data_IF_642724681820
#
_entry.id   IF_642724681820
#
_cell.length_a   1.000
_cell.length_b   1.000
_cell.length_c   1.000
_cell.angle_alpha   90.00
_cell.angle_beta   90.00
_cell.angle_gamma   90.00
#
_symmetry.space_group_name_H-M   'P 1'
#
loop_
_entity.id
_entity.type
_entity.pdbx_description
1 polymer ?
#
# COMPACT_ATOMS: atom_id res chain seq x y z
N UNK A 1 -12.71 37.82 -4.12
CA UNK A 1 -12.14 36.59 -4.29
C UNK A 1 -10.81 36.63 -4.89
N UNK A 2 -10.73 37.74 -5.65
CA UNK A 2 -9.96 37.86 -6.32
C UNK A 2 -8.00 37.89 -5.71
N UNK A 3 -8.39 38.47 -4.52
CA UNK A 3 -7.21 38.75 -3.57
C UNK A 3 -6.53 37.22 -2.85
N UNK A 4 -7.35 36.46 -2.67
CA UNK A 4 -6.44 34.85 -2.10
C UNK A 4 -5.96 34.22 -3.39
N UNK A 5 -6.34 34.37 -4.73
CA UNK A 5 -5.77 33.69 -5.57
C UNK A 5 -4.57 34.39 -6.61
N UNK A 6 -4.15 35.70 -5.68
CA UNK A 6 -3.05 36.52 -6.12
C UNK A 6 -2.27 36.72 -5.25
N UNK A 7 -2.35 35.96 -4.09
CA UNK A 7 -1.90 36.58 -3.15
C UNK A 7 -1.05 34.45 -3.11
N UNK A 8 -1.68 33.17 -3.41
CA UNK A 8 -1.28 32.09 -3.54
C UNK A 8 -0.17 31.75 -5.04
N UNK A 9 -0.81 32.41 -5.90
CA UNK A 9 0.16 32.90 -7.32
C UNK A 9 1.38 33.33 -6.80
N UNK A 10 1.51 34.17 -5.41
CA UNK A 10 2.59 35.47 -5.49
C UNK A 10 3.29 34.16 -4.77
N UNK A 11 3.23 33.57 -3.52
CA UNK A 11 3.27 32.64 -3.23
C UNK A 11 4.27 31.74 -3.86
N UNK A 12 3.57 30.82 -4.88
CA UNK A 12 4.54 29.79 -5.83
C UNK A 12 5.22 30.49 -6.60
N UNK A 13 5.30 32.02 -7.26
CA UNK A 13 5.84 32.32 -8.09
C UNK A 13 7.54 32.67 -7.05
N UNK A 14 7.24 32.94 -5.82
CA UNK A 14 8.75 33.86 -4.88
C UNK A 14 9.01 32.31 -4.58
N UNK A 15 8.38 30.81 -4.17
CA UNK A 15 9.25 29.78 -4.27
C UNK A 15 9.97 28.70 -5.30
N UNK A 16 8.99 29.44 -6.78
CA UNK A 16 9.52 29.03 -7.53
C UNK A 16 11.25 29.66 -8.03
N UNK A 17 10.82 31.04 -7.55
CA UNK A 17 11.93 31.88 -8.08
C UNK A 17 13.10 31.63 -6.68
N UNK A 18 12.92 31.39 -5.58
CA UNK A 18 13.87 30.94 -4.91
C UNK A 18 14.57 29.17 -5.59
N UNK A 19 13.74 28.64 -5.71
CA UNK A 19 14.33 27.09 -6.03
C UNK A 19 15.35 27.57 -7.61
N UNK A 20 14.90 28.50 -8.36
CA UNK A 20 15.27 28.17 -9.25
C UNK A 20 16.72 29.39 -8.87
N UNK A 21 16.63 30.28 -7.58
CA UNK A 21 18.13 30.86 -7.71
C UNK A 21 19.21 29.93 -6.97
N UNK A 22 18.57 28.67 -6.04
CA UNK A 22 19.24 27.90 -5.30
C UNK A 22 19.86 26.93 -6.11
N UNK A 23 19.39 26.36 -7.22
CA UNK A 23 19.63 25.33 -8.40
C UNK A 23 20.67 26.34 -9.14
N UNK A 24 20.77 27.49 -9.77
CA UNK A 24 21.57 28.41 -10.22
C UNK A 24 23.25 28.13 -9.67
N UNK A 25 22.34 28.87 -7.88
CA UNK A 25 24.04 28.79 -7.00
C UNK A 25 24.60 27.10 -6.90
N UNK A 26 23.61 25.93 -7.53
CA UNK A 26 23.99 24.78 -6.37
C UNK A 26 25.34 23.94 -7.91
N UNK A 27 24.18 24.99 -9.11
CA UNK A 27 25.44 24.57 -10.78
C UNK A 27 26.45 24.96 -10.84
N UNK A 28 26.35 26.40 -10.18
CA UNK A 28 27.97 27.34 -10.35
C UNK A 28 29.01 26.69 -9.57
N UNK A 29 28.20 25.76 -8.50
CA UNK A 29 29.51 25.26 -7.15
C UNK A 29 29.69 24.01 -8.46
N UNK A 30 30.76 24.32 -8.97
CA UNK A 30 31.83 23.35 -9.52
C UNK A 30 32.08 21.50 -9.14
N UNK A 31 32.07 20.98 -9.36
CA UNK A 31 32.21 19.13 -8.43
C UNK A 31 33.74 19.53 -8.44
N UNK A 32 34.83 20.19 -9.15
CA UNK A 32 36.01 20.29 -8.93
C UNK A 32 36.76 21.03 -7.98
N UNK A 33 36.20 21.68 -6.88
CA UNK A 33 36.76 22.58 -6.14
C UNK A 33 36.07 22.19 -4.35
N UNK A 34 35.34 21.16 -4.39
CA UNK A 34 34.79 20.45 -2.73
C UNK A 34 36.18 20.00 -2.16
N UNK A 35 37.18 20.71 -1.82
CA UNK A 35 38.52 20.62 -1.51
C UNK A 35 38.65 21.30 -0.04
N UNK A 36 37.63 21.81 0.40
CA UNK A 36 37.63 22.66 1.80
C UNK A 36 36.76 22.70 2.29
N UNK A 37 36.53 22.78 3.42
CA UNK A 37 35.29 22.91 4.46
C UNK A 37 34.20 23.70 3.95
N UNK A 38 34.72 24.70 3.58
CA UNK A 38 33.59 26.55 3.19
C UNK A 38 32.86 25.87 1.42
N UNK A 39 33.22 24.94 0.91
CA UNK A 39 32.58 24.60 -0.09
C UNK A 39 31.70 23.67 -0.06
N UNK A 40 31.65 22.90 1.44
CA UNK A 40 30.79 21.78 2.05
C UNK A 40 29.73 22.30 2.70
N UNK A 41 30.09 23.49 3.60
CA UNK A 41 28.91 24.32 3.95
C UNK A 41 28.37 24.89 3.31
N UNK A 42 28.52 25.55 2.06
CA UNK A 42 27.91 26.42 0.65
C UNK A 42 26.97 25.57 0.13
N UNK A 43 27.29 24.36 -0.05
CA UNK A 43 26.42 23.19 -0.71
C UNK A 43 25.39 22.33 0.57
N UNK A 44 25.69 22.38 1.58
CA UNK A 44 24.66 22.24 2.25
C UNK A 44 23.39 23.36 2.73
N UNK A 45 24.32 24.60 2.78
CA UNK A 45 23.24 25.22 2.82
C UNK A 45 22.22 25.87 1.67
N UNK A 46 22.85 25.58 0.42
CA UNK A 46 21.65 25.39 -0.94
C UNK A 46 21.15 24.24 -0.56
N UNK A 47 21.35 22.83 -0.46
CA UNK A 47 20.40 21.96 -0.20
C UNK A 47 19.12 22.22 0.88
N UNK A 48 19.90 22.56 2.20
CA UNK A 48 18.58 23.37 2.78
C UNK A 48 17.63 24.38 2.38
N UNK A 49 17.89 25.39 1.57
CA UNK A 49 16.99 26.44 0.88
C UNK A 49 15.93 25.60 -0.48
N UNK A 50 16.83 25.09 -1.01
CA UNK A 50 16.03 23.47 -1.86
C UNK A 50 15.07 23.13 -0.87
N UNK A 51 15.23 22.64 0.03
CA UNK A 51 14.63 21.78 0.63
C UNK A 51 13.25 22.68 1.18
N UNK A 52 13.73 23.95 1.95
CA UNK A 52 12.91 24.38 2.55
C UNK A 52 11.41 24.91 1.42
N UNK A 53 12.34 25.48 0.24
CA UNK A 53 11.78 26.03 -0.37
C UNK A 53 10.48 25.23 -1.23
N UNK A 54 11.01 23.56 -0.99
CA UNK A 54 10.29 22.14 -1.55
C UNK A 54 9.46 22.74 -1.02
N UNK A 55 9.35 22.24 0.44
CA UNK A 55 8.56 22.13 1.57
C UNK A 55 7.45 23.01 1.66
N UNK A 56 7.57 24.66 1.90
CA UNK A 56 6.62 25.73 1.35
C UNK A 56 6.11 25.63 0.31
N UNK A 57 6.61 25.26 -1.02
CA UNK A 57 5.57 25.10 -2.13
C UNK A 57 4.56 23.70 -2.60
N UNK A 58 5.12 22.57 -1.62
CA UNK A 58 3.81 21.45 -1.11
C UNK A 58 3.04 21.89 -0.08
N UNK A 59 3.10 22.99 0.94
CA UNK A 59 2.03 23.40 1.71
C UNK A 59 1.39 24.68 1.00
N UNK A 60 1.88 25.49 0.22
CA UNK A 60 1.02 26.10 -0.57
C UNK A 60 0.38 25.33 -1.58
N UNK A 61 0.52 24.05 -2.05
CA UNK A 61 -0.37 23.60 -2.90
C UNK A 61 -1.07 22.65 -2.21
N UNK A 62 -1.11 21.88 -1.58
CA UNK A 62 -2.51 21.00 -0.20
C UNK A 62 -3.26 22.77 -0.28
N UNK A 63 -2.55 23.72 0.43
CA UNK A 63 -3.66 24.83 1.07
C UNK A 63 -4.59 25.60 -0.15
N UNK A 64 -3.81 25.61 -1.47
CA UNK A 64 -4.88 25.18 -3.00
C UNK A 64 -5.65 24.64 -3.32
N UNK A 65 -5.63 23.31 -2.83
CA UNK A 65 -6.65 21.93 -3.07
C UNK A 65 -7.30 22.18 -2.25
N UNK A 66 -7.02 22.28 -0.68
CA UNK A 66 -8.15 22.02 0.35
C UNK A 66 -9.28 23.13 0.18
N UNK A 67 -8.59 24.57 -0.63
CA UNK A 67 -9.53 25.40 -0.82
C UNK A 67 -10.23 25.24 -1.78
N UNK A 68 -9.71 24.34 -3.00
CA UNK A 68 -10.42 24.32 -4.51
C UNK A 68 -11.29 22.91 -3.64
N UNK A 69 -11.45 21.93 -3.24
CA UNK A 69 -12.20 21.30 -2.64
C UNK A 69 -13.17 21.77 -1.96
N UNK A 70 -12.71 22.64 -0.75
CA UNK A 70 -14.18 23.10 -0.19
C UNK A 70 -15.01 24.23 -0.93
N UNK A 71 -14.15 24.93 -1.89
CA UNK A 71 -15.22 25.86 -2.85
C UNK A 71 -16.23 24.97 -3.83
N UNK A 72 -15.74 24.10 -4.44
CA UNK A 72 -16.36 22.68 -4.86
C UNK A 72 -17.73 22.29 -3.81
N UNK A 73 -17.21 21.95 -2.92
CA UNK A 73 -18.43 21.39 -2.27
C UNK A 73 -19.20 22.45 -1.45
N UNK A 74 -18.91 23.64 -1.19
CA UNK A 74 -19.71 24.68 -1.23
C UNK A 74 -20.94 24.69 -2.05
N UNK A 75 -20.19 24.64 -3.31
CA UNK A 75 -20.91 24.91 -4.56
C UNK A 75 -22.04 23.95 -4.60
N UNK A 76 -21.45 22.55 -4.62
CA UNK A 76 -22.47 21.60 -4.92
C UNK A 76 -23.43 21.24 -3.70
N UNK A 77 -23.27 21.51 -2.54
CA UNK A 77 -24.12 21.37 -1.60
C UNK A 77 -25.08 23.10 -1.64
N UNK A 78 -24.53 23.65 -1.84
CA UNK A 78 -25.89 24.99 -2.42
C UNK A 78 -26.90 24.31 -3.44
N UNK A 79 -26.00 24.05 -4.87
CA UNK A 79 -26.70 23.40 -5.79
C UNK A 79 -28.06 22.54 -5.10
N UNK A 80 -27.15 21.40 -4.75
CA UNK A 80 -28.12 20.24 -3.66
C UNK A 80 -29.52 20.96 -3.03
N UNK A 81 -28.69 21.68 -2.32
CA UNK A 81 -29.77 21.92 -1.34
C UNK A 81 -30.94 22.77 -2.04
N UNK A 82 -30.76 23.35 -2.95
CA UNK A 82 -31.40 24.56 -4.10
C UNK A 82 -32.57 23.21 -4.69
N UNK A 83 -32.03 21.80 -5.49
CA UNK A 83 -32.74 20.64 -5.93
C UNK A 83 -33.46 20.34 -5.11
N UNK A 84 -33.20 20.08 -3.38
CA UNK A 84 -33.70 19.62 -2.50
C UNK A 84 -34.79 20.86 -2.42
N UNK A 85 -35.11 22.32 -2.44
CA UNK A 85 -36.21 22.90 -2.31
C UNK A 85 -37.13 22.80 -3.19
N UNK A 86 -36.45 23.01 -4.69
CA UNK A 86 -37.14 22.50 -5.64
C UNK A 86 -37.94 21.71 -6.44
N UNK A 87 -37.89 20.77 -5.55
CA UNK A 87 -38.39 19.07 -5.67
C UNK A 87 -37.57 18.54 -6.81
N UNK A 88 -36.85 18.76 -7.32
CA UNK A 88 -35.91 18.29 -8.40
C UNK A 88 -35.18 17.19 -8.21
N UNK A 89 -34.73 17.22 -6.83
CA UNK A 89 -33.92 16.15 -6.10
C UNK A 89 -34.45 15.03 -5.89
N UNK A 90 -34.70 13.81 -7.69
CA UNK A 90 -34.65 12.32 -7.60
C UNK A 90 -33.40 11.34 -7.02
N UNK A 91 -32.89 11.55 -5.72
CA UNK A 91 -31.93 10.39 -5.36
C UNK A 91 -32.34 8.97 -5.69
N UNK A 92 -33.59 8.76 -6.01
CA UNK A 92 -34.13 7.45 -5.85
C UNK A 92 -33.95 6.93 -7.12
N UNK A 93 -33.76 8.05 -8.39
CA UNK A 93 -33.31 7.54 -9.79
C UNK A 93 -31.52 7.44 -9.77
N UNK A 94 -31.05 7.87 -8.76
CA UNK A 94 -29.16 8.10 -9.19
C UNK A 94 -28.69 6.76 -9.35
N UNK A 95 -28.11 6.29 -10.20
CA UNK A 95 -26.79 5.23 -10.05
C UNK A 95 -25.85 4.90 -9.37
N UNK A 96 -25.28 4.01 -8.82
CA UNK A 96 -24.01 3.80 -7.75
C UNK A 96 -23.00 4.96 -8.26
N UNK A 97 -22.85 5.50 -9.75
CA UNK A 97 -21.60 6.15 -9.76
C UNK A 97 -21.89 7.25 -9.93
N UNK A 98 -23.29 7.72 -9.92
CA UNK A 98 -24.05 9.21 -9.84
C UNK A 98 -23.92 9.39 -8.06
N UNK A 99 -24.24 8.30 -7.36
CA UNK A 99 -24.21 8.35 -5.83
C UNK A 99 -22.69 8.82 -5.53
N UNK A 100 -21.75 8.33 -5.83
CA UNK A 100 -20.57 8.25 -5.29
C UNK A 100 -19.69 9.52 -6.10
N UNK A 101 -19.93 10.12 -6.84
CA UNK A 101 -19.91 11.59 -7.61
C UNK A 101 -19.98 12.56 -7.14
N UNK A 102 -21.07 12.63 -6.20
CA UNK A 102 -21.80 13.38 -4.81
C UNK A 102 -21.69 13.34 -3.56
N UNK A 103 -20.50 12.37 -3.20
CA UNK A 103 -20.39 12.23 -2.48
C UNK A 103 -18.73 13.27 -2.09
N UNK A 104 -18.92 13.28 -0.54
CA UNK A 104 -17.99 14.14 0.18
C UNK A 104 -16.91 13.40 0.95
N UNK A 105 -15.63 13.74 0.50
CA UNK A 105 -14.85 13.09 1.57
C UNK A 105 -14.16 14.63 2.77
N UNK A 106 -14.08 14.22 3.86
CA UNK A 106 -13.06 15.09 5.27
C UNK A 106 -13.12 14.74 5.69
N UNK A 107 -11.67 14.97 6.54
CA UNK A 107 -11.54 14.79 7.87
C UNK A 107 -11.53 13.15 7.59
N UNK A 108 -11.08 12.08 6.91
CA UNK A 108 -10.36 10.77 6.60
C UNK A 108 -12.28 10.22 6.36
N UNK A 109 -13.60 10.89 6.27
CA UNK A 109 -14.58 10.33 6.16
C UNK A 109 -15.31 10.50 5.10
N UNK A 110 -15.85 9.77 4.50
CA UNK A 110 -16.81 9.89 3.06
C UNK A 110 -18.19 9.87 3.35
N UNK A 111 -18.91 10.68 3.09
CA UNK A 111 -20.23 10.89 2.99
C UNK A 111 -20.69 11.03 2.20
N UNK A 112 -22.05 10.03 2.38
CA UNK A 112 -22.96 10.18 1.35
C UNK A 112 -23.72 11.11 1.16
N UNK A 113 -24.47 11.59 -0.15
CA UNK A 113 -25.09 12.54 -0.61
C UNK A 113 -26.51 12.36 0.52
N UNK A 114 -26.92 13.99 1.13
CA UNK A 114 -27.86 13.98 1.67
C UNK A 114 -29.79 13.57 0.99
N UNK A 115 -29.56 13.25 0.47
CA UNK A 115 -30.83 12.56 -0.53
C UNK A 115 -31.35 11.14 -0.14
N UNK A 116 -32.53 11.06 -0.29
CA UNK A 116 -33.38 9.52 -0.29
C UNK A 116 -32.41 8.51 -1.19
N UNK A 117 -32.01 7.95 -1.05
CA UNK A 117 -31.03 6.64 -2.27
C UNK A 117 -32.68 5.32 -2.06
N UNK A 118 -32.15 4.66 -3.54
CA UNK A 118 -32.43 3.39 -3.86
C UNK A 118 -32.19 2.58 -3.15
N UNK A 119 -32.29 1.41 -2.70
CA UNK A 119 -31.69 0.86 -1.56
C UNK A 119 -31.17 -0.23 -2.13
N UNK A 120 -30.97 -0.82 -3.79
CA UNK A 120 -29.97 -1.11 -4.54
C UNK A 120 -28.61 -0.32 -4.73
N UNK A 121 -28.95 0.89 -4.97
CA UNK A 121 -28.01 1.79 -5.41
C UNK A 121 -27.26 2.11 -3.94
N UNK A 122 -27.83 2.32 -2.79
CA UNK A 122 -27.26 1.91 -2.03
C UNK A 122 -26.52 0.92 -1.05
N UNK A 123 -27.07 -0.24 -1.50
CA UNK A 123 -26.05 -0.97 -1.10
C UNK A 123 -25.01 -1.36 -2.06
N UNK A 124 -25.25 -1.23 -3.37
CA UNK A 124 -23.89 -1.11 -4.37
C UNK A 124 -22.59 -0.17 -3.88
N UNK A 125 -22.91 0.78 -3.67
CA UNK A 125 -22.20 2.06 -3.20
C UNK A 125 -21.83 1.92 -1.79
N UNK A 126 -21.95 0.88 -0.71
CA UNK A 126 -21.49 0.73 0.32
C UNK A 126 -20.59 -0.16 0.08
N UNK A 127 -21.37 -1.18 -0.74
CA UNK A 127 -20.00 -2.37 -1.24
C UNK A 127 -18.98 -1.97 -1.73
N UNK A 128 -18.73 -0.77 -2.59
CA UNK A 128 -17.81 -0.55 -3.38
C UNK A 128 -16.82 0.30 -2.48
N UNK A 129 -17.69 1.74 -1.22
CA UNK A 129 -16.96 1.75 -0.10
C UNK A 129 -16.10 0.82 0.63
N UNK A 130 -16.60 0.07 0.51
CA UNK A 130 -16.21 -1.47 1.82
C UNK A 130 -15.20 -1.90 1.21
N UNK A 131 -15.31 -2.49 0.03
CA UNK A 131 -14.31 -3.05 -0.73
C UNK A 131 -13.10 -1.70 -1.06
N UNK A 132 -13.18 -0.64 -0.72
CA UNK A 132 -11.96 0.29 -0.73
C UNK A 132 -11.97 0.88 0.72
N UNK A 133 -11.80 -0.28 1.56
CA UNK A 133 -11.59 -0.02 2.99
C UNK A 133 -12.12 0.55 3.92
N UNK A 134 -13.38 1.85 3.27
CA UNK A 134 -14.14 2.30 4.31
C UNK A 134 -15.32 1.62 5.26
N UNK A 135 -15.32 1.93 6.40
CA UNK A 135 -15.98 1.18 7.37
C UNK A 135 -16.75 2.41 7.61
N UNK A 136 -18.72 2.48 7.71
CA UNK A 136 -20.15 2.81 8.15
C UNK A 136 -19.53 3.24 9.86
N UNK A 137 -19.65 4.78 10.07
CA UNK A 137 -19.45 5.06 11.14
C UNK A 137 -20.79 5.49 11.38
N UNK A 138 -21.49 5.40 12.57
CA UNK A 138 -22.52 5.90 12.89
C UNK A 138 -22.89 7.30 13.88
N UNK A 139 -24.22 7.42 14.65
CA UNK A 139 -24.04 8.27 15.74
C UNK A 139 -23.53 9.66 15.22
N UNK A 140 -22.60 10.32 15.60
CA UNK A 140 -22.34 11.94 14.86
C UNK A 140 -21.37 11.77 13.79
N UNK A 141 -20.86 10.62 13.42
CA UNK A 141 -20.13 10.73 11.61
C UNK A 141 -21.39 10.67 10.41
N UNK A 142 -21.72 9.69 10.41
CA UNK A 142 -23.15 9.44 9.79
C UNK A 142 -22.04 9.07 8.32
N UNK A 143 -21.10 8.22 8.33
CA UNK A 143 -20.40 8.70 7.28
C UNK A 143 -19.30 7.04 7.17
N UNK A 144 -18.40 7.19 5.91
CA UNK A 144 -17.56 5.97 5.93
C UNK A 144 -16.47 6.40 5.95
N UNK A 145 -15.46 5.65 7.27
CA UNK A 145 -14.20 6.17 7.99
C UNK A 145 -13.10 5.45 7.35
N UNK A 146 -12.08 5.65 7.24
CA UNK A 146 -10.88 4.99 6.90
C UNK A 146 -9.78 5.06 8.06
N UNK A 147 -9.36 4.12 8.27
CA UNK A 147 -8.18 3.36 9.16
C UNK A 147 -6.75 4.35 8.54
N UNK A 148 -6.62 4.12 7.59
CA UNK A 148 -5.34 4.96 6.67
C UNK A 148 -5.85 6.28 6.29
N UNK A 149 -4.71 7.30 5.18
CA UNK A 149 -4.74 8.21 4.82
C UNK A 149 -5.59 7.90 3.14
N UNK A 150 -7.19 7.73 3.91
CA UNK A 150 -7.91 7.37 1.89
C UNK A 150 -8.29 8.72 1.20
N UNK A 151 -7.29 9.43 1.19
CA UNK A 151 -7.17 10.79 0.62
C UNK A 151 -7.56 10.04 -1.39
N UNK A 152 -6.48 9.62 -1.53
CA UNK A 152 -6.53 8.61 -3.17
C UNK A 152 -7.84 7.90 -3.36
N UNK A 153 -8.02 6.97 -2.78
CA UNK A 153 -9.14 6.05 -3.00
C UNK A 153 -10.36 6.94 -2.68
N UNK A 154 -10.71 7.68 -2.07
CA UNK A 154 -11.78 8.61 -1.36
C UNK A 154 -12.15 9.76 -3.12
N UNK A 155 -10.85 9.78 -3.78
CA UNK A 155 -10.35 11.01 -5.07
C UNK A 155 -11.16 9.63 -6.53
N UNK A 156 -10.85 8.46 -6.08
CA UNK A 156 -11.33 6.94 -7.27
C UNK A 156 -12.78 7.25 -7.68
N UNK A 157 -13.24 7.17 -6.09
CA UNK A 157 -14.53 6.65 -5.66
C UNK A 157 -15.40 8.07 -6.31
N UNK A 158 -15.21 9.15 -5.71
CA UNK A 158 -15.67 10.66 -6.39
C UNK A 158 -15.74 10.80 -7.74
N UNK A 159 -14.97 9.94 -8.32
CA UNK A 159 -14.87 10.27 -10.02
C UNK A 159 -16.08 8.86 -10.15
N UNK A 160 -17.01 8.35 -9.47
CA UNK A 160 -17.91 7.46 -10.07
C UNK A 160 -17.33 6.14 -10.08
N UNK A 161 -15.81 5.85 -10.06
CA UNK A 161 -15.10 4.86 -10.39
C UNK A 161 -15.20 3.54 -8.87
N UNK A 162 -14.96 2.15 -9.57
CA UNK A 162 -15.10 1.47 -8.02
C UNK A 162 -13.41 1.20 -8.17
N UNK A 163 -13.26 1.35 -6.74
CA UNK A 163 -12.14 1.15 -6.10
C UNK A 163 -11.91 -0.39 -5.68
N UNK A 164 -11.07 -1.19 -5.63
CA UNK A 164 -11.31 -2.37 -4.67
C UNK A 164 -9.99 -2.71 -4.55
N UNK A 165 -9.11 -2.53 -3.56
CA UNK A 165 -8.16 -2.44 -2.49
C UNK A 165 -7.29 -3.84 -3.01
N UNK A 166 -8.48 -4.64 -2.31
CA UNK A 166 -7.86 -6.36 -1.97
C UNK A 166 -7.65 -6.89 -3.40
N UNK A 167 -8.57 -6.24 -4.62
CA UNK A 167 -8.42 -6.81 -6.09
C UNK A 167 -7.19 -6.17 -6.94
N UNK A 168 -6.87 -4.93 -6.39
CA UNK A 168 -6.31 -3.94 -7.21
C UNK A 168 -4.64 -4.48 -6.99
N UNK A 169 -4.53 -4.56 -5.60
CA UNK A 169 -3.14 -5.12 -4.77
C UNK A 169 -3.35 -6.25 -4.60
N UNK A 170 -4.13 -6.88 -5.12
CA UNK A 170 -4.20 -8.52 -4.46
C UNK A 170 -3.83 -9.00 -2.92
N UNK A 171 -4.35 -7.99 -2.63
CA UNK A 171 -4.29 -8.33 -0.76
C UNK A 171 -5.15 -9.22 0.11
N UNK A 172 -4.91 -10.37 0.30
CA UNK A 172 -5.48 -11.03 1.19
C UNK A 172 -4.84 -11.63 2.37
N UNK A 173 -5.55 -10.82 3.35
CA UNK A 173 -4.82 -10.97 4.40
C UNK A 173 -4.25 -12.18 5.19
N UNK A 174 -3.46 -12.56 5.80
CA UNK A 174 -3.37 -13.66 6.05
C UNK A 174 -3.88 -14.19 7.63
N UNK A 175 -4.93 -15.13 7.77
CA UNK A 175 -5.18 -15.69 8.81
C UNK A 175 -4.14 -15.67 9.91
N UNK A 176 -4.35 -15.37 11.19
CA UNK A 176 -3.42 -15.63 12.20
C UNK A 176 -2.82 -17.07 12.19
N UNK A 177 -3.92 -17.86 12.73
CA UNK A 177 -3.98 -19.22 12.66
C UNK A 177 -3.06 -19.67 11.72
N UNK A 178 -3.23 -19.70 10.16
CA UNK A 178 -2.39 -19.59 9.18
C UNK A 178 -1.06 -19.26 9.18
N UNK A 179 -0.47 -18.08 9.65
CA UNK A 179 0.69 -17.47 9.79
C UNK A 179 1.19 -17.85 10.71
N UNK A 180 0.58 -18.73 11.79
CA UNK A 180 1.34 -18.76 13.17
C UNK A 180 1.82 -20.75 12.51
N UNK A 181 0.97 -21.26 11.51
CA UNK A 181 1.20 -22.66 11.03
C UNK A 181 2.41 -22.71 10.16
N UNK A 182 2.29 -21.51 8.92
CA UNK A 182 3.15 -20.87 8.52
C UNK A 182 4.82 -20.59 8.58
N UNK A 183 4.45 -20.21 10.03
CA UNK A 183 5.84 -20.14 10.73
C UNK A 183 6.39 -20.69 11.18
N UNK A 184 5.60 -22.28 11.97
CA UNK A 184 5.97 -23.49 12.63
C UNK A 184 6.73 -24.53 11.52
N UNK A 185 5.86 -23.81 10.08
CA UNK A 185 6.60 -25.15 9.00
C UNK A 185 8.17 -24.72 8.44
N UNK A 186 8.59 -23.48 9.28
CA UNK A 186 10.11 -23.02 8.92
C UNK A 186 11.11 -23.26 9.48
N UNK A 187 10.51 -24.25 10.79
CA UNK A 187 11.57 -24.57 12.06
C UNK A 187 11.77 -23.67 12.95
N UNK A 188 12.86 -24.22 13.56
CA UNK A 188 13.31 -22.67 14.65
C UNK A 188 14.30 -22.20 14.03
N UNK A 189 14.66 -20.83 14.77
CA UNK A 189 15.31 -19.51 14.18
C UNK A 189 15.71 -18.86 15.25
N UNK A 190 16.97 -18.47 15.58
CA UNK A 190 17.52 -17.42 16.51
C UNK A 190 17.29 -16.09 16.24
N UNK A 191 17.10 -15.39 17.90
CA UNK A 191 16.93 -13.96 17.83
C UNK A 191 17.80 -12.69 16.39
N UNK A 192 18.87 -14.00 16.52
CA UNK A 192 20.20 -13.15 15.32
C UNK A 192 20.00 -13.37 13.70
N UNK A 193 18.64 -14.36 13.28
CA UNK A 193 18.38 -14.45 12.58
C UNK A 193 18.14 -13.09 11.65
N UNK A 194 18.69 -13.22 9.99
CA UNK A 194 18.35 -12.28 9.27
C UNK A 194 16.93 -12.82 8.74
N UNK A 195 16.05 -12.49 8.74
CA UNK A 195 14.59 -12.82 8.50
C UNK A 195 13.47 -11.53 7.46
N UNK A 196 13.02 -12.51 6.15
CA UNK A 196 12.42 -11.28 5.36
C UNK A 196 11.21 -11.95 5.27
N UNK A 197 10.29 -10.99 5.25
CA UNK A 197 8.64 -10.79 4.94
C UNK A 197 8.57 -10.00 3.38
N UNK A 198 8.69 -10.59 2.04
CA UNK A 198 8.66 -9.85 0.97
C UNK A 198 7.21 -9.26 0.90
N UNK A 199 6.23 -9.70 1.33
CA UNK A 199 4.89 -8.88 0.96
C UNK A 199 3.79 -8.80 2.45
N UNK A 200 4.16 -7.66 3.40
CA UNK A 200 4.24 -8.11 4.80
C UNK A 200 2.66 -7.77 4.89
N UNK A 201 2.01 -7.25 3.82
CA UNK A 201 0.51 -6.85 3.94
C UNK A 201 0.15 -5.99 5.43
N UNK A 202 -0.34 -6.42 6.28
CA UNK A 202 -0.93 -5.26 7.71
C UNK A 202 0.35 -6.20 8.57
N UNK A 203 0.76 -6.68 8.18
CA UNK A 203 2.11 -7.74 9.37
C UNK A 203 2.06 -9.09 9.89
N UNK A 204 0.41 -9.14 9.40
CA UNK A 204 0.10 -10.71 10.31
C UNK A 204 1.38 -12.12 10.26
N UNK A 205 2.18 -12.09 8.85
CA UNK A 205 2.94 -13.13 9.27
C UNK A 205 4.40 -12.75 10.44
N UNK A 206 4.26 -11.15 10.31
CA UNK A 206 5.50 -10.69 11.34
C UNK A 206 5.08 -10.85 12.85
N UNK A 207 3.55 -10.72 12.85
CA UNK A 207 3.46 -10.81 14.81
C UNK A 207 3.64 -12.07 14.37
N UNK A 208 3.51 -13.09 14.08
CA UNK A 208 3.44 -14.89 14.01
C UNK A 208 5.22 -14.94 14.25
N UNK A 209 6.15 -14.73 13.82
CA UNK A 209 7.42 -14.56 13.66
C UNK A 209 7.97 -13.85 15.23
N UNK A 210 7.03 -12.88 15.53
CA UNK A 210 7.25 -11.85 16.71
C UNK A 210 6.83 -13.03 18.11
N UNK A 211 5.67 -13.60 18.07
CA UNK A 211 5.05 -14.28 18.75
C UNK A 211 6.40 -15.40 18.75
N UNK A 212 7.26 -15.99 18.26
CA UNK A 212 8.07 -16.79 18.58
C UNK A 212 9.59 -16.55 18.94
N UNK A 213 10.16 -15.57 18.31
CA UNK A 213 10.72 -14.69 18.68
C UNK A 213 10.72 -13.13 18.52
N UNK A 214 10.39 -12.44 19.72
CA UNK A 214 10.07 -11.05 19.95
C UNK A 214 11.07 -10.33 19.63
N UNK A 215 12.37 -10.35 19.98
CA UNK A 215 13.20 -9.50 19.28
C UNK A 215 14.32 -9.58 18.07
N UNK A 216 13.35 -10.38 17.36
CA UNK A 216 14.06 -10.14 16.02
C UNK A 216 13.37 -9.47 15.14
N UNK A 217 14.82 -8.89 13.99
CA UNK A 217 14.26 -7.53 13.53
C UNK A 217 13.51 -8.27 11.92
N UNK A 218 12.50 -8.09 11.74
CA UNK A 218 11.99 -8.87 10.34
C UNK A 218 11.93 -7.57 9.03
N UNK A 219 12.73 -7.62 7.89
CA UNK A 219 13.03 -6.67 7.04
C UNK A 219 11.57 -7.06 6.45
N UNK A 220 10.88 -6.08 5.66
CA UNK A 220 9.84 -6.36 4.76
C UNK A 220 9.47 -5.05 3.82
N UNK A 221 8.68 -5.49 2.60
CA UNK A 221 8.29 -5.30 1.69
C UNK A 221 7.02 -5.28 1.81
N UNK A 222 6.40 -4.17 1.17
CA UNK A 222 4.73 -3.80 0.84
C UNK A 222 4.05 -3.04 -0.14
N UNK A 223 3.35 -3.14 -1.22
CA UNK A 223 3.11 -1.92 -2.08
C UNK A 223 2.24 -0.77 -1.94
N UNK A 224 1.20 -1.53 -0.90
CA UNK A 224 0.12 -0.43 -0.31
C UNK A 224 0.31 0.31 0.69
N UNK A 225 0.29 1.29 0.51
CA UNK A 225 0.51 2.52 1.07
C UNK A 225 -0.09 2.37 2.78
N UNK A 226 -1.46 2.09 2.31
CA UNK A 226 -2.76 1.83 3.81
C UNK A 226 -1.68 1.08 4.79
N UNK A 227 -0.62 -0.34 4.04
CA UNK A 227 -0.71 -1.09 5.08
C UNK A 227 0.80 -0.41 5.41
N UNK A 228 1.51 0.10 4.80
CA UNK A 228 3.19 0.60 5.33
C UNK A 228 2.66 1.35 6.46
N UNK A 229 1.31 2.07 6.81
CA UNK A 229 1.60 3.00 7.80
C UNK A 229 0.94 2.16 8.93
N UNK A 230 0.80 1.00 8.73
CA UNK A 230 0.10 0.30 9.76
C UNK A 230 1.22 -0.65 10.44
N UNK A 231 1.70 -1.03 9.29
CA UNK A 231 3.61 -1.58 9.47
C UNK A 231 4.66 -0.83 10.44
N UNK A 232 4.32 0.61 10.02
CA UNK A 232 5.21 1.64 10.64
C UNK A 232 4.84 1.98 12.27
N UNK A 233 3.85 1.23 12.63
CA UNK A 233 3.63 1.35 13.98
C UNK A 233 3.94 -0.04 14.99
N UNK A 234 4.41 -1.10 14.21
CA UNK A 234 5.27 -2.29 14.43
C UNK A 234 6.41 -2.03 15.22
N UNK A 235 6.98 -2.82 16.28
CA UNK A 235 8.19 -2.46 16.25
C UNK A 235 9.39 -3.60 15.77
N UNK A 236 10.46 -3.96 15.83
CA UNK A 236 11.17 -4.62 15.22
C UNK A 236 11.01 -5.54 13.26
N UNK A 237 10.35 -3.88 13.18
CA UNK A 237 10.70 -4.45 11.47
C UNK A 237 12.09 -3.34 10.49
N UNK A 238 11.80 -3.53 9.47
CA UNK A 238 12.26 -2.71 8.43
C UNK A 238 11.66 -2.82 7.57
N UNK A 239 11.11 -1.70 6.77
CA UNK A 239 10.66 -1.68 5.82
C UNK A 239 11.72 -1.19 4.66
N UNK A 240 12.37 -2.14 3.66
CA UNK A 240 12.98 -1.81 2.74
C UNK A 240 12.43 -0.97 1.18
N UNK A 241 11.72 -1.51 1.08
CA UNK A 241 10.84 -0.58 -0.08
C UNK A 241 9.07 -1.14 -0.33
N UNK A 242 9.10 -0.73 -1.38
CA UNK A 242 7.57 -1.09 -1.92
C UNK A 242 7.36 -2.28 -2.30
N UNK A 243 8.41 -2.70 -3.60
CA UNK A 243 8.15 -3.55 -4.37
C UNK A 243 9.62 -4.67 -4.39
N UNK A 244 9.13 -5.62 -3.81
CA UNK A 244 10.37 -7.06 -3.44
C UNK A 244 10.72 -7.43 -4.79
N UNK A 245 10.30 -7.24 -6.26
CA UNK A 245 10.53 -7.93 -7.08
C UNK A 245 11.48 -7.14 -7.78
N UNK A 246 11.87 -5.71 -7.55
CA UNK A 246 12.63 -4.97 -8.07
C UNK A 246 13.70 -4.63 -7.06
N UNK A 247 14.23 -5.24 -6.02
CA UNK A 247 14.80 -5.76 -5.14
C UNK A 247 15.80 -6.86 -5.03
N UNK A 248 17.15 -6.88 -4.45
CA UNK A 248 17.96 -7.77 -5.10
C UNK A 248 18.62 -8.11 -3.76
N UNK A 249 19.14 -8.97 -3.09
CA UNK A 249 19.49 -9.77 -1.66
C UNK A 249 20.39 -11.06 -2.04
N UNK A 250 21.37 -11.13 -2.86
CA UNK A 250 21.87 -12.22 -2.74
C UNK A 250 22.28 -13.11 -1.88
N UNK A 251 21.75 -14.90 -1.37
CA UNK A 251 22.02 -14.93 -0.28
C UNK A 251 22.48 -14.22 1.34
N UNK A 252 21.12 -13.54 1.34
CA UNK A 252 21.33 -12.16 2.39
C UNK A 252 20.57 -13.07 3.86
N UNK A 253 19.70 -13.94 3.54
CA UNK A 253 18.25 -14.33 4.71
C UNK A 253 18.49 -16.04 5.30
N UNK A 254 18.97 -15.76 6.22
CA UNK A 254 18.81 -17.14 6.91
C UNK A 254 17.32 -17.74 6.93
N UNK A 255 15.86 -16.92 6.95
CA UNK A 255 14.58 -17.10 7.20
C UNK A 255 13.73 -16.47 6.03
N UNK A 256 13.10 -16.80 5.12
CA UNK A 256 11.66 -16.23 4.25
C UNK A 256 10.32 -16.42 4.42
N UNK A 257 9.87 -16.02 5.17
CA UNK A 257 8.16 -16.23 5.20
C UNK A 257 7.45 -15.11 4.60
N UNK A 258 6.83 -15.70 3.73
CA UNK A 258 5.59 -15.02 2.69
C UNK A 258 4.52 -15.35 2.61
N UNK A 259 3.01 -14.31 2.08
CA UNK A 259 2.15 -14.41 1.71
C UNK A 259 2.16 -13.87 0.44
N UNK A 260 2.52 -14.34 -0.92
CA UNK A 260 2.88 -13.52 -2.03
C UNK A 260 1.57 -13.14 -2.96
N UNK A 261 1.13 -12.04 -4.00
CA UNK A 261 0.16 -12.11 -4.35
C UNK A 261 0.31 -13.30 -5.79
N UNK A 262 -0.88 -13.90 -5.77
CA UNK A 262 -1.00 -15.08 -7.12
C UNK A 262 -1.28 -14.46 -8.31
N UNK A 263 -2.06 -13.70 -8.70
CA UNK A 263 -2.36 -13.09 -10.20
C UNK A 263 -1.09 -13.36 -10.95
N UNK A 264 -0.80 -13.57 -12.36
CA UNK A 264 -0.10 -13.97 -13.11
C UNK A 264 1.01 -14.66 -12.48
N UNK A 265 1.03 -15.54 -12.00
CA UNK A 265 1.80 -16.13 -11.50
C UNK A 265 2.74 -15.39 -10.76
N UNK A 266 2.74 -14.37 -9.99
CA UNK A 266 3.48 -13.47 -8.96
C UNK A 266 3.77 -14.65 -8.04
N UNK A 267 3.38 -15.70 -7.69
CA UNK A 267 3.50 -16.27 -6.04
C UNK A 267 5.07 -16.83 -6.42
N UNK A 268 4.83 -17.35 -8.01
CA UNK A 268 6.16 -18.27 -8.82
C UNK A 268 7.40 -17.27 -8.75
N UNK A 269 7.24 -16.61 -8.50
CA UNK A 269 8.27 -15.12 -9.28
C UNK A 269 9.05 -14.75 -7.91
N UNK A 270 8.03 -14.22 -6.88
CA UNK A 270 8.49 -14.64 -5.47
C UNK A 270 9.31 -15.72 -4.50
N UNK A 271 9.01 -16.77 -4.80
CA UNK A 271 9.66 -18.12 -4.30
C UNK A 271 10.69 -18.12 -4.71
N UNK A 272 10.85 -18.12 -6.30
CA UNK A 272 12.15 -17.75 -7.08
C UNK A 272 13.39 -16.99 -6.40
N UNK A 273 12.85 -15.74 -6.15
CA UNK A 273 13.52 -14.75 -6.29
C UNK A 273 13.89 -15.14 -4.40
N UNK A 274 12.88 -15.26 -3.39
CA UNK A 274 13.48 -15.89 -2.36
C UNK A 274 14.10 -16.89 -2.13
N UNK A 275 14.30 -18.07 -2.83
CA UNK A 275 15.41 -18.92 -2.95
C UNK A 275 16.75 -18.29 -3.85
N UNK A 276 16.73 -17.67 -4.11
CA UNK A 276 17.76 -17.24 -4.67
C UNK A 276 18.94 -15.83 -3.21
N UNK A 277 17.76 -15.10 -2.54
CA UNK A 277 18.24 -14.42 -2.08
C UNK A 277 18.40 -15.20 0.02
N UNK A 278 18.13 -16.59 -0.18
CA UNK A 278 18.62 -17.15 0.58
C UNK A 278 20.11 -17.79 0.93
N UNK A 279 20.07 -17.33 2.16
CA UNK A 279 21.87 -17.77 2.54
C UNK A 279 21.71 -19.60 2.17
N UNK A 280 22.81 -20.01 1.95
CA UNK A 280 23.05 -21.73 2.45
C UNK A 280 22.84 -21.58 3.91
N UNK A 281 21.81 -23.18 4.02
CA UNK A 281 21.35 -23.58 4.66
C UNK A 281 20.10 -22.56 5.22
N UNK A 282 19.80 -21.26 4.54
CA UNK A 282 18.20 -21.34 4.72
C UNK A 282 17.19 -21.32 4.65
N UNK A 283 15.99 -20.92 4.94
CA UNK A 283 14.26 -21.84 4.64
C UNK A 283 13.46 -20.68 4.18
N UNK A 284 12.94 -20.95 2.98
CA UNK A 284 11.82 -20.08 2.93
C UNK A 284 10.56 -20.85 3.21
N UNK A 285 9.28 -20.17 3.47
CA UNK A 285 8.30 -20.81 4.04
C UNK A 285 7.34 -19.71 3.38
N UNK A 286 6.48 -20.47 2.24
CA UNK A 286 5.55 -19.59 1.60
C UNK A 286 4.42 -19.95 0.77
N UNK A 287 3.33 -18.81 0.62
CA UNK A 287 2.02 -19.93 0.25
C UNK A 287 1.85 -19.23 -1.40
N UNK A 288 1.21 -19.93 -1.33
CA UNK A 288 0.90 -20.08 -3.33
C UNK A 288 -0.17 -20.71 -3.60
N UNK A 289 -0.38 -20.27 -4.69
CA UNK A 289 -1.99 -20.85 -5.44
C UNK A 289 -1.61 -22.23 -5.79
N UNK A 290 -2.91 -23.21 -5.66
CA UNK A 290 -3.02 -24.41 -6.38
C UNK A 290 -2.46 -24.42 -7.88
N UNK A 291 -2.66 -23.06 -8.82
CA UNK A 291 -3.03 -23.03 -10.04
C UNK A 291 -1.47 -23.70 -10.76
N UNK A 292 -0.32 -23.57 -9.84
CA UNK A 292 1.13 -24.41 -10.23
C UNK A 292 1.11 -25.46 -10.68
N UNK A 293 0.34 -26.00 -10.05
CA UNK A 293 0.44 -27.89 -10.38
C UNK A 293 -0.36 -28.48 -11.55
N UNK A 294 -0.96 -28.23 -11.75
CA UNK A 294 -1.58 -28.43 -12.91
C UNK A 294 -1.45 -27.81 -14.65
N UNK A 295 -1.57 -26.54 -13.90
CA UNK A 295 -1.26 -25.43 -15.46
C UNK A 295 -0.08 -26.08 -16.32
N UNK A 296 -0.51 -25.41 -17.66
CA UNK A 296 0.33 -26.36 -18.68
C UNK A 296 1.28 -24.67 -19.19
N UNK A 297 1.46 -24.26 -18.66
CA UNK A 297 2.21 -23.11 -18.96
C UNK A 297 3.91 -23.39 -18.61
N UNK A 298 4.85 -23.00 -19.27
CA UNK A 298 5.88 -22.78 -19.14
C UNK A 298 6.50 -22.38 -17.74
N UNK A 299 5.74 -21.50 -17.43
CA UNK A 299 6.27 -20.61 -15.88
C UNK A 299 6.17 -22.41 -15.30
N UNK A 300 4.85 -22.63 -14.92
CA UNK A 300 4.28 -22.98 -13.94
C UNK A 300 5.23 -24.83 -14.01
N UNK A 301 5.44 -25.43 -15.09
CA UNK A 301 6.35 -26.42 -15.54
C UNK A 301 7.66 -26.18 -15.03
N UNK A 302 7.98 -25.13 -15.49
CA UNK A 302 9.60 -24.92 -14.86
C UNK A 302 9.41 -24.65 -13.39
N UNK A 303 8.64 -24.46 -12.78
CA UNK A 303 8.16 -24.04 -11.47
C UNK A 303 8.14 -25.55 -10.53
N UNK A 304 7.38 -26.45 -11.19
CA UNK A 304 7.42 -27.55 -10.59
C UNK A 304 8.81 -28.63 -10.58
N UNK A 305 9.66 -28.21 -12.05
CA UNK A 305 11.38 -29.18 -11.94
C UNK A 305 11.70 -28.29 -10.93
N UNK A 306 11.59 -27.43 -10.86
CA UNK A 306 12.41 -25.99 -10.10
C UNK A 306 12.37 -27.06 -8.37
N UNK A 307 10.92 -26.85 -8.10
CA UNK A 307 10.62 -27.66 -6.54
C UNK A 307 11.10 -28.91 -6.42
N UNK A 308 11.27 -29.66 -7.38
CA UNK A 308 11.91 -31.10 -7.35
C UNK A 308 13.12 -31.21 -7.40
N UNK A 309 13.93 -30.17 -8.04
CA UNK A 309 15.19 -30.01 -7.96
C UNK A 309 15.65 -29.73 -6.48
N UNK A 310 14.84 -28.86 -5.86
CA UNK A 310 15.22 -28.55 -4.07
C UNK A 310 14.58 -29.21 -3.58
N UNK A 311 14.21 -29.93 -3.42
CA UNK A 311 13.49 -31.25 -2.71
C UNK A 311 12.61 -30.16 -1.95
N UNK A 312 11.77 -29.39 -2.48
CA UNK A 312 10.72 -28.74 -1.54
C UNK A 312 9.91 -29.79 -1.77
N UNK A 313 9.32 -29.03 0.19
CA UNK A 313 8.04 -30.07 0.83
C UNK A 313 6.72 -29.00 0.92
N UNK A 314 5.70 -29.64 0.12
CA UNK A 314 4.31 -29.02 -0.43
C UNK A 314 3.36 -29.62 0.64
N UNK A 315 2.68 -28.95 1.56
CA UNK A 315 1.91 -28.67 2.31
C UNK A 315 0.59 -28.33 1.91
N UNK A 316 -1.00 -28.92 1.66
CA UNK A 316 -2.31 -28.53 1.97
C UNK A 316 -2.88 -27.58 2.87
N UNK A 317 -3.11 -26.40 1.95
CA UNK A 317 -3.99 -25.46 3.27
C UNK A 317 -5.10 -26.03 3.46
N UNK A 318 -6.11 -25.94 4.49
CA UNK A 318 -7.43 -26.44 4.30
C UNK A 318 -8.88 -25.33 3.58
N UNK A 319 -9.34 -26.15 2.76
CA UNK A 319 -10.59 -25.34 2.06
C UNK A 319 -11.09 -24.11 2.98
N UNK A 320 -11.43 -23.26 2.41
CA UNK A 320 -11.43 -21.94 3.13
C UNK A 320 -10.79 -21.47 4.28
N UNK A 321 -9.47 -21.47 4.45
CA UNK A 321 -8.78 -20.72 5.86
C UNK A 321 -8.68 -19.27 5.39
N UNK A 322 -8.48 -19.24 3.96
CA UNK A 322 -8.33 -17.39 3.34
C UNK A 322 -10.22 -17.49 3.53
N UNK A 323 -11.24 -18.01 3.52
CA UNK A 323 -12.67 -17.49 3.31
C UNK A 323 -12.93 -15.89 3.76
N UNK A 324 -12.53 -16.01 4.98
CA UNK A 324 -12.58 -14.50 6.14
C UNK A 324 -11.90 -13.59 5.59
N UNK A 325 -10.83 -13.77 4.74
CA UNK A 325 -9.87 -13.00 3.99
C UNK A 325 -10.74 -12.72 2.45
N UNK A 326 -11.62 -12.99 2.05
CA UNK A 326 -11.95 -12.85 0.85
C UNK A 326 -11.69 -13.26 0.16
N UNK A 327 -11.33 -14.57 -0.02
CA UNK A 327 -10.87 -15.12 -1.45
C UNK A 327 -11.16 -16.79 -1.35
N UNK A 328 -11.94 -17.22 -2.22
CA UNK A 328 -11.95 -18.68 -2.51
C UNK A 328 -11.06 -19.80 -3.20
N UNK A 329 -9.53 -18.98 -3.16
CA UNK A 329 -8.77 -19.37 -4.23
C UNK A 329 -7.89 -20.71 -3.06
N UNK A 330 -8.01 -21.99 -3.76
CA UNK A 330 -6.72 -22.88 -3.20
C UNK A 330 -5.48 -22.72 -2.90
N UNK A 331 -5.25 -22.47 -1.90
CA UNK A 331 -3.70 -22.20 -1.51
C UNK A 331 -2.97 -23.57 -0.79
N UNK A 332 -1.63 -23.46 -0.95
CA UNK A 332 -1.02 -24.81 -0.76
C UNK A 332 0.28 -24.04 0.22
N UNK A 333 0.96 -24.01 1.07
CA UNK A 333 2.34 -23.99 1.62
C UNK A 333 3.36 -24.98 1.13
N UNK A 334 4.57 -23.99 0.54
CA UNK A 334 5.54 -24.49 0.17
C UNK A 334 7.32 -24.30 1.41
N UNK A 335 7.68 -25.35 1.56
CA UNK A 335 8.87 -25.15 2.22
C UNK A 335 10.11 -25.35 1.79
N UNK A 336 11.09 -25.09 1.38
CA UNK A 336 12.72 -24.83 0.60
C UNK A 336 13.22 -25.01 1.85
N UNK A 337 14.33 -25.66 2.13
CA UNK A 337 15.14 -25.64 2.73
C UNK A 337 16.64 -25.69 1.56
N UNK A 338 17.24 -24.83 1.51
CA UNK A 338 18.31 -24.60 1.08
C UNK A 338 19.91 -24.92 0.91
N UNK A 339 20.36 -25.80 0.38
CA UNK A 339 21.22 -26.73 0.86
C UNK A 339 22.81 -26.73 0.96
N UNK A 340 23.82 -26.17 1.76
CA UNK A 340 24.74 -25.52 1.92
C UNK A 340 25.43 -25.77 0.18
N UNK A 341 25.98 -25.28 -0.29
CA UNK A 341 27.11 -25.61 -1.21
C UNK A 341 27.91 -26.33 -1.21
N UNK A 342 27.89 -27.63 -2.63
CA UNK A 342 29.00 -28.14 -2.53
C UNK A 342 29.92 -27.30 -3.29
#
# INVERSE_FOLDING_TARGET
>A
MTNKKETLIETLRGSTAELKKSADAFSKLAVTDIAGFDAIYEFVQCLAEVTDAQVAMQAALNDYLDRKMQSGYRKEYLEAKKRKESGEDDGAKLPPEGILKRCIFKDNVLYLPQVQLNKKSYATVKQWVEEAGGKWTGGKVQGFSFDFDATRVASVLMQGKRCNLQQDFQFFATPPEVADWLVSLAGEFSPDCKVLEPSAGTGAIIDAIHRVQPDVVVDCYELMPENKEKLSKLDHIRLLGDDFTQAEHPSEYDLIVANPPFSKNQDIRHVMQMYHDLKPGGTVAAITSRHWQQASEKVCKDFRAFLEEVSAQVYEIEEGAFKKSGTGVGTIAIVINKRDGK
#
